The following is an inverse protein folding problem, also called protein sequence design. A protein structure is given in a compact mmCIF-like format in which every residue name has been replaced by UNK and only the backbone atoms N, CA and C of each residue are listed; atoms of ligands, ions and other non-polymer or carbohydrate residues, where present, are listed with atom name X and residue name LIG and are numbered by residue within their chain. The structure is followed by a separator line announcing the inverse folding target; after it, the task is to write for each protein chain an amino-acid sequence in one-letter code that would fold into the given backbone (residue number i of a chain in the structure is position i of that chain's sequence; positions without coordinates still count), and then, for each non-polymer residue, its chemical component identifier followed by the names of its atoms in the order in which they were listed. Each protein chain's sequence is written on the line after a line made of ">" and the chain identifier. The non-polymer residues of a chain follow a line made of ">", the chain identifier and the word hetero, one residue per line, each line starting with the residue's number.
data_IF_700203249101
#
_entry.id   IF_700203249101
#
_cell.length_a   1.000
_cell.length_b   1.000
_cell.length_c   1.000
_cell.angle_alpha   90.00
_cell.angle_beta   90.00
_cell.angle_gamma   90.00
#
_symmetry.space_group_name_H-M   'P 1'
#
loop_
_entity.id
_entity.type
_entity.pdbx_description
1 polymer ?
#
# COMPACT_ATOMS: atom_id res chain seq x y z
N UNK A 1 -6.83 15.54 16.55
CA UNK A 1 -7.31 15.01 15.63
C UNK A 1 -8.12 13.66 15.83
N UNK A 2 -9.31 13.45 14.64
CA UNK A 2 -10.12 11.90 15.00
C UNK A 2 -8.93 11.07 14.29
N UNK A 3 -9.28 10.03 14.86
CA UNK A 3 -8.55 8.86 14.85
C UNK A 3 -8.75 8.14 13.02
N UNK A 4 -10.08 8.38 12.15
CA UNK A 4 -10.42 8.34 10.94
C UNK A 4 -9.53 9.22 10.20
N UNK A 5 -9.52 10.75 10.66
CA UNK A 5 -8.55 11.95 10.03
C UNK A 5 -7.15 11.30 10.04
N UNK A 6 -6.42 10.90 10.92
CA UNK A 6 -4.82 10.72 11.07
C UNK A 6 -4.66 9.73 10.21
N UNK A 7 -5.41 8.64 10.22
CA UNK A 7 -5.89 7.26 9.29
C UNK A 7 -5.61 7.72 8.07
N UNK A 8 -6.51 8.47 7.38
CA UNK A 8 -7.11 9.22 5.94
C UNK A 8 -5.84 9.95 5.64
N UNK A 9 -5.33 11.04 6.67
CA UNK A 9 -3.29 11.04 6.03
C UNK A 9 -2.36 9.77 5.87
N UNK A 10 -2.62 9.40 6.85
CA UNK A 10 -1.21 8.59 6.43
C UNK A 10 -1.50 7.70 5.58
N UNK A 11 -2.48 7.38 5.04
CA UNK A 11 -2.93 6.71 3.77
C UNK A 11 -2.51 7.58 2.99
N UNK A 12 -3.27 8.96 2.54
CA UNK A 12 -3.10 10.19 1.28
C UNK A 12 -1.35 10.29 1.69
N UNK A 13 -0.45 10.40 2.99
CA UNK A 13 0.86 10.07 2.86
C UNK A 13 1.41 9.29 2.21
N UNK A 14 1.20 7.71 2.21
CA UNK A 14 1.53 6.04 1.96
C UNK A 14 1.77 6.80 -0.03
N UNK A 15 0.02 7.04 -0.22
CA UNK A 15 -0.29 7.14 -1.86
C UNK A 15 1.22 8.16 -2.29
N UNK A 16 1.02 9.19 -1.79
CA UNK A 16 2.06 9.95 -2.23
C UNK A 16 3.29 9.87 -2.63
N UNK A 17 4.08 9.09 -1.01
CA UNK A 17 4.93 8.75 -1.17
C UNK A 17 5.52 7.39 -2.58
N UNK A 18 4.27 6.42 -2.16
CA UNK A 18 4.31 5.19 -3.61
C UNK A 18 4.28 6.09 -4.77
N UNK A 19 3.42 7.27 -5.02
CA UNK A 19 3.19 8.08 -6.38
C UNK A 19 4.85 8.38 -6.82
N UNK A 20 5.45 9.18 -5.94
CA UNK A 20 6.57 9.76 -6.28
C UNK A 20 8.12 8.53 -6.71
N UNK A 21 7.73 8.01 -5.54
CA UNK A 21 8.80 6.64 -5.73
C UNK A 21 8.55 5.66 -7.14
N UNK A 22 8.06 5.46 -7.35
CA UNK A 22 7.42 4.64 -8.90
C UNK A 22 7.30 5.84 -10.16
N UNK A 23 7.60 6.80 -10.20
CA UNK A 23 7.70 7.32 -10.83
C UNK A 23 9.50 8.15 -11.00
N UNK A 24 10.46 7.84 -10.02
CA UNK A 24 11.36 7.95 -10.31
C UNK A 24 12.05 6.50 -10.47
N UNK A 25 11.70 5.29 -9.54
CA UNK A 25 12.14 4.46 -9.63
C UNK A 25 11.21 3.03 -10.18
N UNK A 26 10.80 3.21 -11.51
CA UNK A 26 9.82 2.45 -11.73
C UNK A 26 9.94 0.84 -11.75
N UNK A 27 11.43 0.61 -12.43
CA UNK A 27 12.07 -1.14 -12.25
C UNK A 27 12.20 -1.36 -11.18
N UNK A 28 12.56 -0.81 -10.02
CA UNK A 28 12.56 -0.97 -8.29
C UNK A 28 11.30 -1.36 -7.59
N UNK A 29 10.22 0.24 -8.20
CA UNK A 29 8.82 -0.12 -7.95
C UNK A 29 8.26 -1.78 -8.65
N UNK A 30 8.26 -1.89 -9.73
CA UNK A 30 7.88 -3.49 -10.12
C UNK A 30 8.76 -4.55 -9.32
N UNK A 31 9.54 -4.21 -9.06
CA UNK A 31 10.25 -5.45 -8.64
C UNK A 31 9.91 -5.75 -6.93
N UNK A 32 9.47 -4.36 -6.00
CA UNK A 32 9.23 -4.90 -4.97
C UNK A 32 7.73 -5.11 -4.84
N UNK A 33 6.94 -4.80 -5.84
CA UNK A 33 5.50 -5.18 -5.74
C UNK A 33 5.02 -6.01 -5.28
N UNK A 34 5.61 -7.89 -5.65
CA UNK A 34 5.25 -9.07 -5.06
C UNK A 34 5.51 -8.56 -3.97
N UNK A 35 6.64 -8.47 -3.21
CA UNK A 35 7.39 -8.79 -1.68
C UNK A 35 6.15 -7.90 -1.14
N UNK A 36 6.15 -6.59 -1.45
CA UNK A 36 4.91 -5.66 -0.37
C UNK A 36 3.71 -6.02 -0.18
N UNK A 37 3.07 -6.58 -1.77
CA UNK A 37 1.79 -6.76 -1.98
C UNK A 37 1.66 -8.10 -1.23
N UNK A 38 2.82 -9.37 -1.29
CA UNK A 38 2.60 -10.70 -0.35
C UNK A 38 2.37 -10.54 0.99
N UNK A 39 3.21 -9.52 1.78
CA UNK A 39 3.43 -9.28 3.47
C UNK A 39 2.20 -8.66 3.32
N UNK A 40 1.80 -7.60 2.88
CA UNK A 40 0.45 -7.09 2.99
C UNK A 40 -0.86 -7.81 3.33
N UNK A 41 -0.93 -8.94 2.21
CA UNK A 41 -1.91 -9.53 2.01
C UNK A 41 -2.07 -10.63 3.01
N UNK A 42 -0.97 -11.30 3.37
CA UNK A 42 -0.31 -11.56 4.59
C UNK A 42 -1.08 -11.50 5.69
N UNK A 43 -0.12 -10.31 5.98
CA UNK A 43 -0.47 -9.16 7.17
C UNK A 43 -2.49 -9.56 7.37
N UNK A 44 -2.77 -8.95 6.23
CA UNK A 44 -4.53 -8.68 6.39
C UNK A 44 -4.92 -10.23 7.01
N UNK A 45 -4.63 -11.00 6.12
CA UNK A 45 -5.13 -13.01 6.07
C UNK A 45 -5.11 -12.82 7.77
N UNK A 46 -4.00 -12.77 8.28
CA UNK A 46 -3.52 -13.19 9.61
C UNK A 46 -4.71 -11.92 10.78
N UNK A 47 -4.10 -10.40 10.01
CA UNK A 47 -5.62 -10.25 11.24
C UNK A 47 -7.12 -10.51 11.33
N UNK A 48 -7.38 -10.89 9.44
CA UNK A 48 -8.85 -10.52 10.05
C UNK A 48 -9.06 -12.06 10.11
N UNK A 49 -8.68 -13.46 10.42
CA UNK A 49 -8.77 -14.29 11.07
C UNK A 49 -8.61 -14.74 12.62
N UNK A 50 -7.67 -13.45 13.04
CA UNK A 50 -7.46 -13.03 14.50
C UNK A 50 -9.01 -12.53 14.91
N UNK A 51 -9.59 -11.59 14.24
CA UNK A 51 -10.84 -11.35 14.77
C UNK A 51 -12.04 -12.25 14.80
N UNK A 52 -12.11 -13.34 14.12
CA UNK A 52 -13.17 -13.65 13.78
C UNK A 52 -12.55 -14.86 15.37
N UNK A 53 -12.56 -14.84 15.92
CA UNK A 53 -12.30 -15.70 17.19
C UNK A 53 -12.09 -14.79 18.75
N UNK A 54 -12.25 -13.47 18.65
CA UNK A 54 -12.30 -12.67 20.00
C UNK A 54 -13.51 -11.82 19.92
N UNK A 55 -14.59 -12.02 20.63
CA UNK A 55 -15.53 -11.11 20.86
C UNK A 55 -15.17 -9.75 21.68
N UNK A 56 -15.74 -8.61 20.82
CA UNK A 56 -16.47 -7.68 20.77
C UNK A 56 -15.51 -6.83 22.04
N UNK A 57 -14.11 -7.22 21.99
CA UNK A 57 -13.35 -5.65 22.12
C UNK A 57 -11.86 -5.54 20.94
N UNK A 58 -12.19 -4.75 19.65
CA UNK A 58 -11.57 -4.31 18.68
C UNK A 58 -10.62 -3.54 19.59
N UNK A 59 -9.60 -4.01 20.46
CA UNK A 59 -8.37 -2.94 20.41
C UNK A 59 -7.99 -2.81 18.80
N UNK A 60 -7.96 -1.75 18.31
CA UNK A 60 -7.26 -0.85 17.45
C UNK A 60 -6.12 -1.72 17.40
N UNK A 61 -5.08 -2.41 16.53
CA UNK A 61 -4.26 -2.90 16.35
C UNK A 61 -3.06 -2.18 16.15
N UNK A 62 -2.76 -1.84 16.12
CA UNK A 62 -1.60 -0.51 15.86
C UNK A 62 -0.53 -0.94 14.88
N UNK A 63 -0.58 -1.83 14.50
CA UNK A 63 0.00 -2.55 12.99
C UNK A 63 -0.85 -2.29 11.81
N UNK A 64 -2.37 -1.89 12.33
CA UNK A 64 -3.42 -1.86 11.10
C UNK A 64 -3.15 -0.65 10.47
N UNK A 65 -3.23 0.16 10.68
CA UNK A 65 -2.87 1.53 10.12
C UNK A 65 -1.36 1.56 9.32
N UNK A 66 -0.28 1.12 10.07
CA UNK A 66 0.54 0.53 8.91
C UNK A 66 0.48 -0.14 7.73
N UNK A 67 -0.61 -1.20 7.83
CA UNK A 67 -0.76 -1.94 6.75
C UNK A 67 -1.27 -1.47 5.39
N UNK A 68 -2.66 -0.13 5.90
CA UNK A 68 -3.21 0.34 5.15
C UNK A 68 -2.09 1.59 4.33
N UNK A 69 -0.81 1.95 5.23
CA UNK A 69 -0.38 3.01 4.82
C UNK A 69 0.58 2.43 3.42
N UNK A 70 1.00 1.03 3.73
CA UNK A 70 1.52 0.42 2.45
C UNK A 70 0.43 -0.10 1.49
N UNK A 71 -0.33 -0.55 1.34
CA UNK A 71 -1.19 -0.94 1.02
C UNK A 71 -1.66 0.37 -0.71
N UNK A 72 -1.73 1.67 0.36
CA UNK A 72 -1.96 2.74 -0.67
C UNK A 72 -0.39 3.49 -1.13
N UNK A 73 0.49 2.85 -0.26
CA UNK A 73 2.10 3.10 -1.36
C UNK A 73 2.19 2.37 -2.46
N UNK A 74 1.48 0.93 -2.03
CA UNK A 74 1.71 0.76 -3.40
C UNK A 74 1.19 0.78 -4.58
N UNK A 75 -0.59 0.71 -4.49
CA UNK A 75 -1.20 1.54 -5.34
C UNK A 75 -1.18 3.17 -5.84
N UNK A 76 -0.18 3.95 -5.24
CA UNK A 76 0.22 4.75 -5.91
C UNK A 76 1.60 4.45 -6.66
N UNK A 77 2.49 4.02 -6.20
CA UNK A 77 3.61 3.31 -7.08
C UNK A 77 3.36 2.47 -8.36
N UNK A 78 2.34 1.82 -8.49
CA UNK A 78 1.68 0.65 -9.27
C UNK A 78 1.62 2.14 -10.48
N UNK A 79 0.83 2.68 -10.13
CA UNK A 79 -0.30 3.34 -10.77
C UNK A 79 0.84 4.18 -11.68
N UNK A 80 1.94 5.19 -11.00
CA UNK A 80 2.65 6.40 -11.64
C UNK A 80 3.85 5.32 -12.36
N UNK A 81 4.34 4.00 -12.21
CA UNK A 81 5.40 3.09 -12.37
C UNK A 81 4.84 2.33 -13.55
N UNK A 82 3.66 1.89 -13.61
CA UNK A 82 2.61 1.28 -14.98
C UNK A 82 2.64 2.25 -16.20
N UNK A 83 1.93 3.66 -15.61
CA UNK A 83 2.00 4.75 -16.80
C UNK A 83 3.75 5.04 -17.37
N UNK A 84 4.09 4.96 -17.25
CA UNK A 84 5.45 5.45 -17.59
C UNK A 84 6.27 3.75 -18.35
N UNK A 85 6.54 2.79 -17.53
CA UNK A 85 6.42 1.92 -18.80
C UNK A 85 5.29 1.20 -19.49
N UNK A 86 4.31 1.56 -19.30
CA UNK A 86 3.29 1.84 -20.64
C UNK A 86 3.43 2.94 -21.44
N UNK A 87 4.08 3.96 -21.58
CA UNK A 87 4.81 5.25 -22.46
C UNK A 87 5.69 4.34 -23.21
N UNK A 88 6.94 4.58 -22.12
CA UNK A 88 8.22 3.31 -22.85
C UNK A 88 8.03 2.66 -23.74
N UNK A 89 6.98 1.61 -23.38
CA UNK A 89 6.55 0.61 -24.69
C UNK A 89 5.93 1.26 -25.76
N UNK A 90 5.14 2.21 -25.60
CA UNK A 90 4.90 3.06 -26.59
C UNK A 90 5.47 3.85 -27.64
N UNK A 91 6.58 4.28 -27.14
CA UNK A 91 7.88 4.92 -28.09
C UNK A 91 8.83 4.01 -28.30
N UNK A 92 9.18 2.69 -28.30
CA UNK A 92 9.55 1.57 -28.82
C UNK A 92 8.88 0.79 -30.38
N UNK A 93 7.82 1.29 -30.13
CA UNK A 93 6.68 0.63 -31.55
C UNK A 93 6.89 1.65 -32.97
#
# INVERSE_FOLDING_TARGET
>A
MSPKVKRRTLQFFGFIIGLVFGYFRPSQMQNLLPVLAIGVGIGYFIYSSSLSKEDDNVKETAWFPLVQMVMYFLIGGVLSSSILLALEMRIMQ
#
